data_IF_567565201832
#
_entry.id   IF_567565201832
#
_cell.length_a   1.000
_cell.length_b   1.000
_cell.length_c   1.000
_cell.angle_alpha   90.00
_cell.angle_beta   90.00
_cell.angle_gamma   90.00
#
_symmetry.space_group_name_H-M   'P 1'
#
loop_
_entity.id
_entity.type
_entity.pdbx_description
1 polymer ?
#
# COMPACT_ATOMS: atom_id res chain seq x y z
N UNK A 1 61.86 2.12 -22.07
CA UNK A 1 60.55 1.47 -22.72
C UNK A 1 59.43 1.75 -21.59
N UNK A 2 58.36 2.63 -21.50
CA UNK A 2 57.13 3.23 -20.87
C UNK A 2 57.77 3.42 -19.27
N UNK A 3 57.71 4.82 -19.06
CA UNK A 3 57.32 5.61 -17.86
C UNK A 3 56.16 6.16 -17.70
N UNK A 4 55.25 5.81 -18.54
CA UNK A 4 53.63 6.16 -18.12
C UNK A 4 53.02 5.33 -17.59
N UNK A 5 53.16 4.34 -17.15
CA UNK A 5 52.47 3.23 -16.22
C UNK A 5 53.09 3.30 -14.83
N UNK A 6 54.22 4.67 -14.97
CA UNK A 6 53.93 5.04 -13.14
C UNK A 6 52.87 5.93 -12.61
N UNK A 7 52.52 6.52 -14.08
CA UNK A 7 51.21 7.59 -13.08
C UNK A 7 50.16 7.30 -12.73
N UNK A 8 49.96 6.23 -13.62
CA UNK A 8 48.51 5.36 -12.84
C UNK A 8 48.05 5.24 -11.51
N UNK A 9 49.63 5.11 -11.06
CA UNK A 9 49.53 5.00 -9.07
C UNK A 9 49.13 6.13 -8.08
N UNK A 10 48.66 6.65 -8.64
CA UNK A 10 47.77 7.45 -8.04
C UNK A 10 47.02 6.82 -6.84
N UNK A 11 47.49 7.10 -5.41
CA UNK A 11 47.25 6.33 -4.36
C UNK A 11 45.59 6.38 -4.14
N UNK A 12 44.58 5.21 -4.23
CA UNK A 12 43.48 5.47 -4.47
C UNK A 12 43.27 6.40 -2.81
N UNK A 13 42.52 7.57 -2.91
CA UNK A 13 42.38 8.19 -1.70
C UNK A 13 41.84 7.25 -0.54
N UNK A 14 41.81 7.21 0.52
CA UNK A 14 41.21 6.85 1.36
C UNK A 14 39.32 7.21 1.76
N UNK A 15 38.55 6.32 0.90
CA UNK A 15 37.57 6.59 0.97
C UNK A 15 36.61 6.35 2.59
N UNK A 16 36.81 7.08 3.19
CA UNK A 16 36.08 6.75 4.67
C UNK A 16 34.65 7.36 4.67
N UNK A 17 34.16 6.33 4.52
CA UNK A 17 32.20 6.23 4.97
C UNK A 17 32.04 7.74 5.93
N UNK A 18 31.35 8.47 5.76
CA UNK A 18 30.86 9.81 6.55
C UNK A 18 30.35 8.60 8.44
N UNK A 19 30.73 8.76 9.38
CA UNK A 19 30.36 8.28 10.26
C UNK A 19 28.73 8.36 9.99
N UNK A 20 28.47 7.27 10.33
CA UNK A 20 26.97 7.39 9.93
C UNK A 20 26.31 8.01 11.41
N UNK A 21 25.69 8.92 11.25
CA UNK A 21 24.82 9.66 12.25
C UNK A 21 24.11 8.96 12.82
N UNK A 22 24.26 8.68 14.04
CA UNK A 22 23.62 7.79 14.89
C UNK A 22 22.17 7.83 14.82
N UNK A 23 21.42 6.81 14.23
CA UNK A 23 20.08 6.65 13.73
C UNK A 23 19.23 7.00 15.55
N UNK A 24 19.12 8.26 15.78
CA UNK A 24 18.18 8.32 16.73
C UNK A 24 17.28 6.83 17.52
N UNK A 25 17.69 6.41 18.50
CA UNK A 25 17.22 4.81 18.73
C UNK A 25 16.22 4.67 18.28
N UNK A 26 15.59 3.60 17.10
CA UNK A 26 14.35 3.70 16.59
C UNK A 26 13.57 3.46 17.02
N UNK A 27 12.25 4.92 16.63
CA UNK A 27 11.37 5.35 17.98
C UNK A 27 10.50 3.90 17.80
N UNK A 28 10.39 3.16 18.90
CA UNK A 28 9.43 1.71 18.84
C UNK A 28 8.58 2.19 19.42
N UNK A 29 7.76 3.33 18.93
CA UNK A 29 6.59 3.57 20.05
C UNK A 29 5.74 4.28 18.23
N UNK A 30 4.71 3.33 18.81
CA UNK A 30 3.62 3.39 17.47
C UNK A 30 2.87 4.65 17.25
N UNK A 31 3.33 5.07 16.00
CA UNK A 31 2.76 6.32 15.81
C UNK A 31 1.40 6.69 15.58
N UNK A 32 1.17 7.45 16.59
CA UNK A 32 -0.85 8.15 16.83
C UNK A 32 -1.05 8.63 15.48
N UNK A 33 -1.98 8.24 15.02
CA UNK A 33 -2.71 8.08 13.68
C UNK A 33 -4.03 9.12 14.15
N UNK A 34 -4.56 9.04 15.03
CA UNK A 34 -5.41 10.10 15.30
C UNK A 34 -5.78 11.19 15.04
N UNK A 35 -4.94 12.05 15.38
CA UNK A 35 -4.34 13.69 14.80
C UNK A 35 -4.69 13.54 12.92
N UNK A 36 -3.99 12.69 12.76
CA UNK A 36 -3.60 12.46 11.03
C UNK A 36 -5.13 11.76 10.39
N UNK A 37 -6.23 11.28 11.09
CA UNK A 37 -7.27 10.38 10.38
C UNK A 37 -7.81 12.00 9.86
N UNK A 38 -8.24 11.65 7.94
CA UNK A 38 -8.84 12.77 7.82
C UNK A 38 -10.28 12.59 8.03
N UNK A 39 -11.27 13.35 7.70
CA UNK A 39 -12.75 13.33 8.03
C UNK A 39 -13.34 12.09 7.46
N UNK A 40 -14.70 12.29 8.13
CA UNK A 40 -15.33 10.83 7.92
C UNK A 40 -15.38 9.91 6.23
N UNK A 41 -16.01 11.04 5.41
CA UNK A 41 -16.52 11.63 4.54
C UNK A 41 -15.07 11.27 3.60
N UNK A 42 -14.19 12.13 3.76
CA UNK A 42 -12.56 11.79 2.76
C UNK A 42 -12.11 10.49 3.12
N UNK A 43 -12.31 9.85 4.57
CA UNK A 43 -11.64 9.13 4.99
C UNK A 43 -12.51 7.74 4.10
N UNK A 44 -13.66 7.69 3.97
CA UNK A 44 -14.55 6.38 3.51
C UNK A 44 -14.45 6.12 2.37
N UNK A 45 -14.67 7.48 1.79
CA UNK A 45 -14.08 7.90 -0.23
C UNK A 45 -13.36 7.02 -0.23
N UNK A 46 -12.33 7.34 0.06
CA UNK A 46 -10.61 6.29 -0.46
C UNK A 46 -10.44 4.93 -0.12
N UNK A 47 -11.19 4.54 0.99
CA UNK A 47 -11.46 2.79 1.52
C UNK A 47 -11.90 2.30 0.77
N UNK A 48 -13.39 3.02 0.31
CA UNK A 48 -14.28 2.57 -0.41
C UNK A 48 -13.89 2.18 -1.73
N UNK A 49 -13.39 3.47 -2.65
CA UNK A 49 -12.74 3.14 -3.60
C UNK A 49 -11.96 2.32 -4.37
N UNK A 50 -10.83 1.96 -2.98
CA UNK A 50 -9.87 0.93 -3.10
C UNK A 50 -10.16 -0.02 -3.33
N UNK A 51 -11.68 -0.77 -2.41
CA UNK A 51 -12.36 -1.74 -2.00
C UNK A 51 -13.15 -2.01 -3.70
N UNK A 52 -13.62 -0.79 -4.23
CA UNK A 52 -14.56 -0.92 -5.39
C UNK A 52 -13.03 -1.55 -6.76
N UNK A 53 -11.92 -0.73 -6.50
CA UNK A 53 -10.80 -1.24 -7.14
C UNK A 53 -10.45 -2.85 -7.40
N UNK A 54 -10.41 -3.02 -6.32
CA UNK A 54 -10.04 -4.38 -5.98
C UNK A 54 -11.20 -5.42 -6.53
N UNK A 55 -12.39 -5.26 -6.38
CA UNK A 55 -13.20 -6.33 -7.38
C UNK A 55 -13.28 -6.01 -8.67
N UNK A 56 -13.10 -4.29 -9.17
CA UNK A 56 -13.00 -4.21 -10.62
C UNK A 56 -11.70 -5.50 -10.69
N UNK A 57 -10.70 -5.45 -10.66
CA UNK A 57 -9.21 -6.14 -10.81
C UNK A 57 -9.33 -7.36 -10.75
N UNK A 58 -10.00 -8.17 -9.62
CA UNK A 58 -10.17 -9.32 -9.17
C UNK A 58 -11.28 -9.85 -10.23
N UNK A 59 -12.22 -9.59 -10.63
CA UNK A 59 -13.20 -9.80 -11.77
C UNK A 59 -12.58 -9.62 -12.84
N UNK A 60 -12.07 -8.86 -13.26
CA UNK A 60 -11.39 -8.92 -14.69
C UNK A 60 -9.96 -10.03 -15.20
N UNK A 61 -9.78 -10.73 -13.83
CA UNK A 61 -8.94 -12.12 -13.79
C UNK A 61 -9.57 -12.98 -13.61
N UNK A 62 -11.18 -13.29 -14.01
CA UNK A 62 -11.83 -14.31 -13.91
C UNK A 62 -11.66 -15.08 -15.45
N UNK A 63 -11.49 -13.88 -16.51
CA UNK A 63 -11.25 -14.42 -18.03
C UNK A 63 -10.11 -14.99 -18.11
N UNK A 64 -8.76 -15.24 -17.57
CA UNK A 64 -7.52 -15.33 -17.72
C UNK A 64 -7.34 -16.64 -16.65
N UNK A 65 -7.93 -17.15 -15.61
CA UNK A 65 -7.74 -17.83 -14.51
C UNK A 65 -6.93 -19.14 -15.08
N UNK A 66 -6.24 -19.72 -14.73
CA UNK A 66 -5.17 -20.85 -15.29
C UNK A 66 -6.14 -22.08 -15.14
N UNK A 67 -7.24 -22.24 -13.99
CA UNK A 67 -8.20 -23.77 -14.23
C UNK A 67 -9.35 -23.11 -13.55
N UNK A 68 -10.66 -23.60 -13.71
CA UNK A 68 -11.93 -23.80 -13.59
C UNK A 68 -11.97 -23.62 -11.80
N UNK A 69 -10.95 -24.22 -11.67
CA UNK A 69 -11.31 -23.94 -10.37
C UNK A 69 -11.26 -22.32 -9.11
N UNK A 70 -9.95 -22.57 -9.73
CA UNK A 70 -9.51 -21.03 -9.08
C UNK A 70 -10.42 -20.06 -9.49
N UNK A 71 -10.78 -20.20 -10.59
CA UNK A 71 -12.16 -19.23 -11.32
C UNK A 71 -12.89 -18.96 -10.27
N UNK A 72 -13.87 -20.69 -10.41
CA UNK A 72 -14.72 -20.44 -9.34
C UNK A 72 -14.55 -19.81 -7.65
N UNK A 73 -13.54 -19.91 -7.54
CA UNK A 73 -12.99 -19.57 -5.20
C UNK A 73 -12.80 -18.13 -6.01
N UNK A 74 -12.14 -17.15 -6.99
CA UNK A 74 -12.03 -16.11 -7.49
C UNK A 74 -12.88 -15.68 -7.37
N UNK A 75 -14.16 -15.83 -8.19
CA UNK A 75 -15.31 -15.68 -8.17
C UNK A 75 -16.18 -15.04 -7.24
N UNK A 76 -15.84 -16.10 -5.93
CA UNK A 76 -16.46 -16.06 -4.54
C UNK A 76 -15.39 -14.89 -3.57
N UNK A 77 -14.03 -14.85 -3.74
CA UNK A 77 -12.89 -13.97 -3.24
C UNK A 77 -13.29 -12.69 -3.73
N UNK A 78 -13.68 -11.91 -5.22
CA UNK A 78 -14.08 -11.09 -5.47
C UNK A 78 -15.70 -10.23 -5.00
N UNK A 79 -16.18 -11.54 -5.15
CA UNK A 79 -17.71 -10.67 -4.20
C UNK A 79 -17.61 -10.07 -2.81
N UNK A 80 -16.32 -11.42 -2.07
CA UNK A 80 -16.26 -10.13 -0.36
C UNK A 80 -15.64 -9.23 -0.93
N UNK A 81 -14.88 -8.67 -1.48
CA UNK A 81 -14.15 -7.33 -2.09
C UNK A 81 -15.90 -6.11 -1.90
N UNK A 82 -16.49 -6.72 -3.26
CA UNK A 82 -17.63 -5.91 -3.31
C UNK A 82 -18.46 -5.89 -1.97
N UNK A 83 -18.38 -6.34 -1.57
CA UNK A 83 -19.64 -6.55 -0.17
C UNK A 83 -18.74 -5.62 0.81
N UNK A 84 -17.31 -6.05 0.74
CA UNK A 84 -17.08 -4.52 1.69
C UNK A 84 -16.58 -3.19 0.99
N UNK A 85 -16.97 -3.11 0.21
CA UNK A 85 -16.80 -2.04 -0.71
C UNK A 85 -18.57 -1.18 -0.85
N UNK A 86 -19.36 -1.97 -0.44
CA UNK A 86 -21.06 -1.70 0.04
C UNK A 86 -21.16 -1.42 1.24
N UNK A 87 -20.66 -2.15 2.42
CA UNK A 87 -19.91 -1.92 3.78
C UNK A 87 -20.06 -0.55 4.02
N UNK A 88 -18.56 0.10 3.60
CA UNK A 88 -18.12 1.28 3.22
C UNK A 88 -19.08 2.46 2.70
N UNK A 89 -19.69 2.28 1.49
CA UNK A 89 -20.67 2.81 0.94
C UNK A 89 -21.82 3.13 1.79
N UNK A 90 -22.50 2.14 2.53
CA UNK A 90 -24.09 2.48 3.59
C UNK A 90 -23.32 3.00 4.64
N UNK A 91 -22.15 3.38 5.13
CA UNK A 91 -21.47 4.41 6.29
C UNK A 91 -21.66 5.67 5.51
N UNK A 92 -21.32 5.92 4.95
CA UNK A 92 -21.23 7.17 3.51
C UNK A 92 -22.68 7.76 3.78
N UNK A 93 -23.51 6.79 3.32
CA UNK A 93 -25.30 6.96 3.09
C UNK A 93 -25.63 7.36 4.80
N UNK A 94 -25.35 6.59 5.35
CA UNK A 94 -25.56 6.32 7.17
C UNK A 94 -25.15 8.00 7.63
N UNK A 95 -24.37 8.90 7.15
CA UNK A 95 -23.66 9.98 7.85
C UNK A 95 -24.25 11.42 6.23
N UNK A 96 -25.09 11.00 5.73
CA UNK A 96 -25.94 11.83 5.07
C UNK A 96 -24.87 12.08 3.26
N UNK A 97 -23.96 11.37 2.67
CA UNK A 97 -23.09 11.38 1.61
C UNK A 97 -23.80 10.26 1.04
N UNK A 98 -23.45 11.10 -0.63
CA UNK A 98 -23.53 10.41 -1.56
C UNK A 98 -22.06 9.66 -1.65
N UNK A 99 -22.36 8.25 -2.06
CA UNK A 99 -21.18 7.36 -1.99
C UNK A 99 -20.17 7.24 -3.22
N UNK A 100 -20.69 8.16 -4.28
CA UNK A 100 -20.10 8.46 -5.51
C UNK A 100 -19.16 9.78 -5.32
N UNK A 101 -20.13 10.47 -5.05
CA UNK A 101 -19.31 12.04 -4.80
C UNK A 101 -18.52 12.01 -3.41
N UNK A 102 -18.36 11.03 -2.33
CA UNK A 102 -17.19 10.99 -2.12
C UNK A 102 -16.06 10.42 -2.11
N UNK A 103 -16.30 9.16 -3.21
CA UNK A 103 -14.95 8.26 -3.90
C UNK A 103 -14.36 9.27 -5.11
N UNK A 104 -15.29 10.67 -5.64
CA UNK A 104 -14.78 11.05 -7.19
C UNK A 104 -13.76 12.18 -6.86
N UNK A 105 -13.01 11.80 -5.45
CA UNK A 105 -12.15 13.11 -5.61
C UNK A 105 -10.22 12.02 -5.96
N UNK A 106 -10.87 10.50 -5.68
CA UNK A 106 -9.72 9.53 -5.32
C UNK A 106 -9.55 9.08 -6.41
N UNK A 107 -10.41 9.40 -7.61
CA UNK A 107 -10.52 8.22 -8.83
C UNK A 107 -9.12 7.91 -9.33
N UNK A 108 -9.05 9.08 -10.08
CA UNK A 108 -7.82 9.58 -10.34
C UNK A 108 -5.72 9.04 -9.87
N UNK A 109 -6.18 9.63 -8.73
CA UNK A 109 -4.82 9.29 -7.97
C UNK A 109 -4.58 6.58 -7.73
N UNK A 110 -6.46 6.60 -7.68
CA UNK A 110 -6.37 5.32 -7.07
C UNK A 110 -6.36 4.58 -8.47
N UNK A 111 -6.52 5.13 -9.75
CA UNK A 111 -6.80 4.04 -10.76
C UNK A 111 -5.16 4.09 -11.34
N UNK A 112 -4.05 5.85 -11.27
CA UNK A 112 -2.79 5.77 -11.67
C UNK A 112 -2.07 4.92 -10.84
N UNK A 113 -2.59 4.70 -9.44
CA UNK A 113 -1.67 3.76 -8.81
C UNK A 113 -1.64 2.12 -9.30
N UNK A 114 -3.52 1.77 -9.60
CA UNK A 114 -3.35 0.55 -10.01
C UNK A 114 -2.58 0.61 -11.46
N UNK A 115 -2.81 1.04 -12.45
CA UNK A 115 -2.04 1.36 -13.63
C UNK A 115 -0.53 1.06 -13.71
N UNK A 116 0.43 1.73 -12.81
CA UNK A 116 1.36 1.72 -12.66
C UNK A 116 2.01 0.20 -12.15
N UNK A 117 1.16 -0.59 -11.61
CA UNK A 117 1.41 -1.55 -11.01
C UNK A 117 0.37 -2.55 -11.46
N UNK A 118 0.20 -2.82 -12.81
CA UNK A 118 -0.07 -3.57 -13.54
C UNK A 118 0.53 -5.11 -14.06
N UNK A 119 0.23 -6.18 -13.20
CA UNK A 119 0.79 -7.34 -13.55
C UNK A 119 0.99 -7.58 -14.92
N UNK A 120 2.04 -8.54 -15.37
CA UNK A 120 1.79 -8.94 -16.59
C UNK A 120 1.11 -10.65 -16.91
N UNK A 121 0.47 -10.77 -16.05
CA UNK A 121 -0.38 -12.12 -15.73
C UNK A 121 -1.64 -12.41 -14.68
N UNK A 122 -1.75 -13.38 -14.68
CA UNK A 122 -2.89 -13.76 -13.60
C UNK A 122 -2.24 -13.61 -11.99
N UNK A 123 -0.87 -14.51 -12.13
CA UNK A 123 -0.25 -14.69 -11.16
C UNK A 123 0.40 -13.14 -10.29
N UNK A 124 0.90 -12.27 -10.97
CA UNK A 124 0.96 -11.33 -10.51
C UNK A 124 -0.28 -9.83 -10.10
N UNK A 125 -0.94 -10.03 -10.92
CA UNK A 125 -2.63 -9.80 -10.61
C UNK A 125 -2.67 -10.20 -8.99
N UNK A 126 -2.99 -11.58 -8.82
CA UNK A 126 -3.48 -12.00 -7.50
C UNK A 126 -2.28 -11.42 -6.51
N UNK A 127 -1.39 -11.68 -7.09
CA UNK A 127 -0.33 -11.48 -5.84
C UNK A 127 -0.39 -9.68 -5.41
N UNK A 128 -0.27 -9.02 -6.26
CA UNK A 128 -0.49 -7.64 -6.53
C UNK A 128 -1.84 -7.33 -5.17
N UNK A 129 -3.21 -7.80 -5.62
CA UNK A 129 -4.32 -7.65 -4.60
C UNK A 129 -3.62 -8.32 -3.18
N UNK A 130 -3.32 -9.67 -3.28
CA UNK A 130 -2.52 -9.88 -2.14
C UNK A 130 -1.65 -9.24 -0.81
N UNK A 131 -0.79 -8.41 -1.37
CA UNK A 131 0.05 -8.08 -0.91
C UNK A 131 -0.49 -6.07 -0.62
N UNK A 132 -0.91 -5.29 -1.86
CA UNK A 132 -1.62 -4.16 -1.85
C UNK A 132 -2.59 -3.93 -0.45
N UNK A 133 -3.92 -4.92 -0.85
CA UNK A 133 -5.09 -4.90 0.30
C UNK A 133 -4.62 -5.30 1.69
N UNK A 134 -4.01 -5.95 1.06
CA UNK A 134 -3.32 -6.76 3.11
C UNK A 134 -2.42 -5.47 3.88
N UNK A 135 -1.90 -4.76 2.97
CA UNK A 135 -1.13 -3.90 3.16
C UNK A 135 -1.82 -2.29 3.68
N UNK A 136 -2.83 -2.03 2.77
CA UNK A 136 -3.60 -0.62 3.03
C UNK A 136 -4.43 -1.20 3.90
N UNK A 137 -5.47 -2.39 3.77
CA UNK A 137 -6.47 -2.85 4.88
C UNK A 137 -5.84 -2.39 6.53
N UNK A 138 -4.48 -3.06 6.11
CA UNK A 138 -3.61 -3.06 7.71
C UNK A 138 -3.53 -1.23 7.75
N UNK A 139 -3.75 -0.68 7.55
CA UNK A 139 -3.16 0.95 7.61
C UNK A 139 -4.52 1.26 7.92
N UNK A 140 -5.66 1.09 6.86
CA UNK A 140 -7.08 1.60 7.14
C UNK A 140 -7.37 1.70 8.46
N UNK A 141 -7.06 0.18 8.74
CA UNK A 141 -7.72 -0.03 9.94
C UNK A 141 -7.05 0.49 11.35
N UNK A 142 -5.67 0.73 11.18
CA UNK A 142 -5.02 1.81 12.29
C UNK A 142 -5.35 2.99 11.88
N UNK A 143 -5.45 3.62 11.01
CA UNK A 143 -5.84 4.99 10.75
C UNK A 143 -7.55 5.17 10.87
N UNK A 144 -8.27 4.58 11.07
CA UNK A 144 -9.52 4.48 11.43
C UNK A 144 -9.48 4.93 13.43
N UNK A 145 -8.38 4.68 13.71
CA UNK A 145 -8.29 5.18 15.18
C UNK A 145 -8.79 6.92 15.90
N UNK A 146 -8.94 7.64 14.30
CA UNK A 146 -9.16 9.03 14.74
C UNK A 146 -11.07 8.97 14.65
N UNK A 147 -11.28 8.03 13.91
CA UNK A 147 -12.60 8.32 13.98
C UNK A 147 -13.95 7.91 15.23
N UNK A 148 -14.91 8.51 14.75
CA UNK A 148 -16.11 8.27 15.96
C UNK A 148 -15.87 6.80 16.22
N UNK A 149 -16.03 6.38 17.66
CA UNK A 149 -16.09 5.00 18.06
C UNK A 149 -17.22 4.09 17.03
N UNK A 150 -18.45 3.94 16.76
CA UNK A 150 -19.12 3.68 16.23
C UNK A 150 -18.89 3.46 14.39
N UNK A 151 -18.48 3.78 14.02
CA UNK A 151 -17.90 4.58 12.83
C UNK A 151 -16.73 4.04 12.57
N UNK A 152 -15.57 3.62 13.54
CA UNK A 152 -14.68 3.26 13.53
C UNK A 152 -14.84 1.34 13.49
N UNK A 153 -15.31 0.50 14.58
CA UNK A 153 -15.86 -0.27 14.76
C UNK A 153 -16.20 -1.12 13.10
N UNK A 154 -17.29 -0.39 12.62
CA UNK A 154 -17.74 -0.58 11.52
C UNK A 154 -16.81 -0.61 10.29
N UNK A 155 -15.75 0.23 10.15
CA UNK A 155 -14.93 0.15 9.30
C UNK A 155 -13.98 -0.94 9.65
N UNK A 156 -13.34 -1.53 10.75
CA UNK A 156 -12.74 -2.17 11.32
C UNK A 156 -13.53 -4.14 10.97
N UNK A 157 -14.47 -3.88 10.82
CA UNK A 157 -15.75 -5.04 10.58
C UNK A 157 -15.17 -4.99 9.00
N UNK A 158 -15.86 -3.89 8.29
CA UNK A 158 -15.69 -4.37 6.77
C UNK A 158 -14.22 -4.63 6.33
N UNK A 159 -13.04 -4.50 6.83
CA UNK A 159 -11.92 -4.67 6.79
C UNK A 159 -11.32 -5.52 7.26
N UNK A 160 -12.17 -6.55 7.95
CA UNK A 160 -11.76 -7.99 8.72
C UNK A 160 -11.94 -9.25 7.56
N UNK A 161 -12.74 -9.42 6.86
CA UNK A 161 -12.96 -9.88 5.75
C UNK A 161 -11.32 -10.90 4.87
N UNK A 162 -10.55 -11.89 5.38
CA UNK A 162 -10.05 -12.42 5.29
C UNK A 162 -9.98 -13.67 4.08
N UNK A 163 -11.13 -13.65 3.05
CA UNK A 163 -11.41 -14.43 2.34
C UNK A 163 -10.68 -14.64 0.51
N UNK A 164 -10.10 -13.58 0.31
CA UNK A 164 -9.43 -13.35 -0.45
C UNK A 164 -7.79 -13.82 -0.58
N UNK A 165 -7.61 -13.15 0.66
CA UNK A 165 -6.31 -13.75 1.35
C UNK A 165 -6.02 -15.29 1.43
N UNK A 166 -6.97 -16.03 2.24
CA UNK A 166 -6.41 -18.27 1.83
C UNK A 166 -6.50 -18.24 0.67
N UNK A 167 -7.35 -17.52 -0.40
CA UNK A 167 -7.62 -17.98 -1.48
C UNK A 167 -5.87 -17.58 -2.28
N UNK A 168 -5.52 -16.31 -2.26
CA UNK A 168 -4.16 -15.88 -2.70
C UNK A 168 -3.00 -17.41 -2.47
N UNK A 169 -2.60 -16.85 -1.14
CA UNK A 169 -1.99 -18.07 -0.56
C UNK A 169 -2.18 -19.36 -0.93
N UNK A 170 -3.39 -20.05 -0.80
CA UNK A 170 -2.86 -21.27 -1.28
C UNK A 170 -2.67 -21.28 -2.96
N UNK A 171 -3.28 -20.67 -3.66
CA UNK A 171 -3.10 -21.35 -5.49
C UNK A 171 -2.06 -20.31 -5.78
N UNK A 172 -1.32 -19.48 -4.81
CA UNK A 172 -0.02 -19.04 -4.91
C UNK A 172 1.35 -19.91 -4.61
N UNK A 173 0.93 -20.74 -3.88
CA UNK A 173 1.82 -21.67 -3.07
C UNK A 173 1.70 -23.05 -4.05
N UNK A 174 0.77 -23.27 -4.46
CA UNK A 174 0.20 -24.59 -5.25
C UNK A 174 0.96 -24.49 -6.64
N UNK A 175 0.91 -23.44 -7.13
CA UNK A 175 1.54 -23.06 -8.52
C UNK A 175 2.78 -22.70 -8.79
N UNK A 176 3.43 -22.09 -7.49
CA UNK A 176 5.11 -22.01 -6.83
C UNK A 176 5.75 -23.60 -7.03
N UNK A 177 5.00 -24.32 -6.41
CA UNK A 177 5.54 -25.81 -6.21
C UNK A 177 5.95 -26.33 -7.69
N UNK A 178 4.93 -25.65 -8.52
CA UNK A 178 4.78 -26.74 -9.87
C UNK A 178 6.03 -26.01 -10.70
N UNK A 179 6.03 -24.42 -10.33
CA UNK A 179 7.06 -23.95 -11.69
C UNK A 179 7.86 -22.88 -10.66
N UNK A 180 9.40 -23.32 -10.20
CA UNK A 180 10.03 -22.06 -9.33
C UNK A 180 10.42 -21.19 -9.91
N UNK A 181 10.43 -20.91 -11.27
CA UNK A 181 10.68 -19.44 -12.05
C UNK A 181 9.52 -18.92 -11.71
N UNK A 182 7.92 -19.22 -11.50
CA UNK A 182 7.13 -18.72 -10.37
C UNK A 182 7.67 -17.67 -9.67
N UNK A 183 8.30 -18.58 -8.57
CA UNK A 183 8.50 -18.00 -7.31
C UNK A 183 9.70 -17.03 -7.32
N UNK A 184 10.66 -17.21 -8.28
CA UNK A 184 11.64 -15.99 -8.46
C UNK A 184 10.99 -14.68 -8.84
N UNK A 185 9.89 -15.00 -10.19
CA UNK A 185 9.47 -13.97 -10.27
C UNK A 185 8.92 -12.87 -9.66
N UNK A 186 7.97 -13.96 -9.17
CA UNK A 186 7.06 -12.91 -8.30
C UNK A 186 7.83 -12.36 -6.65
N UNK A 187 8.88 -13.29 -6.67
CA UNK A 187 9.36 -12.17 -5.29
C UNK A 187 9.83 -10.69 -5.59
N UNK A 188 10.20 -10.64 -7.06
CA UNK A 188 10.84 -9.66 -7.68
C UNK A 188 9.70 -8.59 -7.77
N UNK A 189 8.72 -8.81 -8.02
CA UNK A 189 7.42 -8.48 -8.43
C UNK A 189 6.55 -7.83 -7.25
N UNK A 190 6.91 -8.83 -6.31
CA UNK A 190 6.52 -8.48 -4.38
C UNK A 190 6.84 -6.95 -4.12
N UNK A 191 8.45 -6.89 -4.26
CA UNK A 191 9.16 -6.07 -3.90
C UNK A 191 9.04 -4.73 -4.68
N UNK A 192 8.89 -4.80 -5.78
CA UNK A 192 8.55 -3.44 -6.54
C UNK A 192 7.39 -2.88 -6.61
N UNK A 193 6.25 -3.82 -5.85
CA UNK A 193 5.01 -2.85 -5.44
C UNK A 193 4.86 -1.86 -4.54
N UNK A 194 6.05 -2.15 -3.56
CA UNK A 194 6.24 -1.77 -2.32
C UNK A 194 6.24 -0.41 -2.52
N UNK A 195 7.13 0.49 -3.40
CA UNK A 195 7.67 2.28 -3.83
C UNK A 195 5.91 2.44 -3.88
N UNK A 196 5.48 1.97 -4.98
CA UNK A 196 4.27 2.29 -5.55
C UNK A 196 2.93 2.35 -4.23
N UNK A 197 2.90 1.40 -3.65
CA UNK A 197 1.98 1.29 -2.86
C UNK A 197 2.31 2.39 -1.42
N UNK A 198 3.43 2.31 -1.18
CA UNK A 198 3.67 3.58 0.36
C UNK A 198 2.91 5.45 -0.40
N UNK A 199 3.53 5.04 -1.71
CA UNK A 199 3.27 6.28 -2.23
C UNK A 199 1.46 6.74 -2.33
N UNK A 200 0.81 5.81 -2.35
CA UNK A 200 -0.45 5.16 -2.36
C UNK A 200 -1.45 5.89 -0.39
N UNK A 201 -0.37 5.18 0.02
CA UNK A 201 -0.50 5.23 1.39
C UNK A 201 -0.68 6.60 2.14
N UNK A 202 0.73 7.60 1.17
CA UNK A 202 1.06 8.86 1.50
C UNK A 202 -0.32 9.74 1.29
N UNK A 203 -0.65 9.59 0.25
CA UNK A 203 -1.60 10.18 -0.65
C UNK A 203 -3.03 10.47 0.25
N UNK A 204 -3.19 9.44 1.23
CA UNK A 204 -4.23 8.94 2.40
C UNK A 204 -3.99 10.53 3.23
N UNK A 205 -3.25 11.00 3.86
CA UNK A 205 -3.00 12.06 4.19
C UNK A 205 -2.81 13.74 3.76
N UNK A 206 -3.48 14.52 4.74
CA UNK A 206 -2.97 15.70 4.48
C UNK A 206 -1.66 16.30 4.56
N UNK A 207 -0.82 16.33 3.86
CA UNK A 207 0.72 16.65 3.90
C UNK A 207 0.95 18.07 4.37
N UNK A 208 0.37 19.12 4.58
CA UNK A 208 0.24 20.46 5.20
C UNK A 208 -0.23 19.85 6.63
N UNK A 209 -1.12 19.25 6.79
CA UNK A 209 -1.87 19.05 8.57
C UNK A 209 -0.28 18.29 8.71
N UNK A 210 0.14 17.17 8.33
CA UNK A 210 1.01 16.24 8.82
C UNK A 210 2.64 17.08 9.23
N UNK A 211 2.70 18.60 8.32
CA UNK A 211 3.77 19.28 8.64
C UNK A 211 3.61 20.48 9.99
N UNK A 212 2.57 20.25 10.37
CA UNK A 212 1.81 21.23 11.16
C UNK A 212 1.47 22.56 10.42
N UNK A 213 1.11 22.48 9.58
CA UNK A 213 1.04 23.86 8.68
C UNK A 213 -0.52 24.33 8.54
N UNK A 214 -1.15 25.34 9.07
CA UNK A 214 -2.48 25.93 9.40
C UNK A 214 -3.00 25.87 8.18
N UNK A 215 -4.40 25.44 7.90
CA UNK A 215 -5.53 25.80 7.21
C UNK A 215 -5.61 27.35 6.53
N UNK A 216 -4.97 27.16 5.43
CA UNK A 216 -5.73 28.75 4.94
C UNK A 216 -3.68 29.60 4.41
N UNK A 217 -2.95 29.13 5.41
CA UNK A 217 -1.49 29.72 5.14
C UNK A 217 -1.34 29.36 3.58
N UNK A 218 -0.66 30.24 2.61
CA UNK A 218 -0.42 30.15 1.24
C UNK A 218 0.86 30.20 1.74
N UNK A 219 1.71 28.95 0.40
CA UNK A 219 2.80 28.33 0.43
C UNK A 219 3.39 28.67 -0.91
N UNK A 220 4.80 29.07 -1.31
CA UNK A 220 5.40 29.42 -2.30
C UNK A 220 5.60 27.49 -2.55
N UNK A 221 5.91 27.35 -4.23
CA UNK A 221 6.22 26.01 -4.42
C UNK A 221 7.69 25.41 -4.04
N UNK A 222 8.46 26.03 -3.41
CA UNK A 222 9.67 25.82 -2.92
C UNK A 222 9.17 25.14 -1.23
N UNK A 223 8.52 26.01 -0.93
CA UNK A 223 8.04 25.80 0.74
C UNK A 223 6.97 24.83 1.16
N UNK A 224 5.58 24.89 -0.40
CA UNK A 224 5.10 23.17 -0.51
C UNK A 224 6.35 21.52 -0.41
N UNK A 225 7.45 21.83 -1.47
CA UNK A 225 8.39 21.35 -1.81
C UNK A 225 8.75 20.37 -0.70
N UNK A 226 9.26 21.66 0.79
CA UNK A 226 9.61 21.71 1.83
C UNK A 226 8.50 20.62 3.42
N UNK A 227 7.77 21.53 2.92
CA UNK A 227 6.60 20.88 3.85
C UNK A 227 6.29 19.16 3.54
N UNK A 228 6.08 18.75 2.36
CA UNK A 228 6.07 17.56 1.65
C UNK A 228 7.03 16.80 1.52
N UNK A 229 8.46 17.03 1.91
CA UNK A 229 9.17 16.61 2.54
C UNK A 229 9.31 16.30 4.06
N UNK A 230 9.25 17.13 4.73
CA UNK A 230 8.67 17.59 5.99
C UNK A 230 7.67 16.25 6.92
N UNK A 231 7.23 16.21 5.79
CA UNK A 231 5.82 15.45 6.10
C UNK A 231 5.81 13.81 6.37
N UNK A 232 7.00 13.48 5.74
CA UNK A 232 7.28 11.98 5.49
C UNK A 232 8.14 11.46 6.31
N UNK A 233 8.82 12.38 7.34
CA UNK A 233 9.49 12.20 8.69
C UNK A 233 8.90 11.52 9.82
N UNK A 234 7.18 12.33 9.74
CA UNK A 234 6.31 11.53 10.50
C UNK A 234 5.53 10.41 10.48
N UNK A 235 5.71 9.89 9.51
CA UNK A 235 5.13 8.69 8.91
C UNK A 235 6.27 7.78 8.74
N UNK A 236 8.02 8.02 9.38
CA UNK A 236 8.56 6.69 9.10
C UNK A 236 8.41 5.51 9.98
N UNK A 237 7.66 5.89 11.26
CA UNK A 237 7.61 4.84 11.81
C UNK A 237 6.55 3.99 11.75
N UNK A 238 5.26 4.37 10.96
CA UNK A 238 4.49 3.54 10.31
C UNK A 238 5.02 2.83 8.87
N UNK A 239 5.80 3.82 8.50
CA UNK A 239 5.94 3.12 6.76
C UNK A 239 6.76 1.52 7.28
N UNK A 240 7.80 2.08 8.75
CA UNK A 240 9.04 1.11 9.22
C UNK A 240 7.68 -0.33 9.48
N UNK A 241 7.40 -0.37 10.04
CA UNK A 241 5.82 -1.32 10.31
C UNK A 241 5.63 -2.04 9.63
N UNK A 242 4.58 -1.09 8.48
CA UNK A 242 3.71 -1.56 7.29
C UNK A 242 5.07 -2.74 6.45
N UNK A 243 6.11 -2.03 6.21
CA UNK A 243 7.34 -3.11 5.44
C UNK A 243 7.30 -4.16 6.23
N UNK A 244 7.66 -4.24 7.18
CA UNK A 244 7.71 -5.33 7.72
C UNK A 244 6.35 -6.21 7.56
N UNK A 245 5.08 -5.93 8.18
CA UNK A 245 4.14 -6.72 7.70
C UNK A 245 3.93 -6.97 6.00
N UNK A 246 4.38 -6.47 5.38
CA UNK A 246 4.52 -7.00 3.95
C UNK A 246 5.64 -8.20 4.01
N UNK A 247 7.20 -7.97 4.33
CA UNK A 247 8.31 -8.59 4.50
C UNK A 247 7.22 -10.13 5.08
N UNK A 248 6.66 -10.19 6.11
CA UNK A 248 5.88 -11.32 6.72
C UNK A 248 4.40 -12.23 5.72
N UNK A 249 4.07 -11.13 5.10
CA UNK A 249 3.28 -11.46 3.80
C UNK A 249 4.01 -12.27 3.05
N UNK A 250 5.36 -11.67 2.07
CA UNK A 250 6.15 -12.40 1.22
C UNK A 250 6.60 -13.53 2.06
N UNK A 251 7.27 -13.62 3.40
CA UNK A 251 7.57 -15.15 4.12
C UNK A 251 6.54 -16.13 3.99
N UNK A 252 5.47 -15.78 4.12
CA UNK A 252 3.98 -16.42 4.11
C UNK A 252 3.86 -17.06 2.95
N UNK A 253 4.25 -16.68 1.70
CA UNK A 253 4.46 -17.21 0.31
C UNK A 253 5.90 -18.30 0.33
N UNK A 254 6.62 -17.58 1.25
CA UNK A 254 8.08 -18.69 0.76
C UNK A 254 8.33 -17.79 -0.26
N UNK A 255 8.68 -16.27 -0.64
CA UNK A 255 9.29 -15.36 -1.28
C UNK A 255 9.75 -14.33 -0.12
N UNK A 256 11.43 -14.18 -0.93
CA UNK A 256 12.31 -13.63 -0.51
C UNK A 256 11.70 -11.98 -0.38
N UNK A 257 11.49 -11.04 0.57
CA UNK A 257 11.27 -9.79 0.58
C UNK A 257 12.37 -8.73 0.45
#
# INVERSE_FOLDING_TARGET
>A
MFEWLKKLRQKARDFVLPEREERSARNTAKVNLKPYTPEPKVFLGQVAYLHLSYFEILTAQLKVSPNTAYKAELSEAASKSFEQYRALARKLAGLGYEATDAMDPFTERIQTFHSKTTGIDWYEAILKIYLVSGLLDDFYTRLAAGLPAELREGVEKALSDRTFEKFAKRVLVESMADDPQLQSRLALWGRRLMGDVLLELRGAFDNRKLAGIPKGKSLTAAEEREVNLASYSKLEPLVTELIAAHSLRMDALGLAA
#
